data_IF_966066093210
#
_entry.id   IF_966066093210
#
_cell.length_a   1.000
_cell.length_b   1.000
_cell.length_c   1.000
_cell.angle_alpha   90.00
_cell.angle_beta   90.00
_cell.angle_gamma   90.00
#
_symmetry.space_group_name_H-M   'P 1'
#
loop_
_entity.id
_entity.type
_entity.pdbx_description
1 polymer ?
#
# COMPACT_ATOMS: atom_id res chain seq x y z
N UNK A 1 -14.22 6.72 -3.94
CA UNK A 1 -15.70 5.85 -4.14
C UNK A 1 -15.19 5.49 -5.62
N UNK A 2 -15.85 3.89 -6.11
CA UNK A 2 -15.93 3.26 -7.57
C UNK A 2 -17.42 4.28 -7.94
N UNK A 3 -18.13 4.89 -7.70
CA UNK A 3 -18.89 5.96 -8.25
C UNK A 3 -18.25 7.08 -9.25
N UNK A 4 -16.51 7.32 -8.79
CA UNK A 4 -16.08 8.49 -8.66
C UNK A 4 -15.15 8.00 -9.67
N UNK A 5 -14.74 6.91 -9.54
CA UNK A 5 -13.23 6.09 -9.97
C UNK A 5 -13.65 4.76 -10.10
N UNK A 6 -14.15 4.50 -11.29
CA UNK A 6 -14.64 3.37 -11.79
C UNK A 6 -13.84 2.14 -12.24
N UNK A 7 -14.04 0.88 -11.78
CA UNK A 7 -13.06 -0.41 -12.11
C UNK A 7 -12.92 -0.64 -13.60
N UNK A 8 -11.79 0.01 -14.11
CA UNK A 8 -11.63 -0.53 -15.75
C UNK A 8 -10.51 -1.81 -15.90
N UNK A 9 -10.65 -2.69 -16.88
CA UNK A 9 -10.48 -3.92 -16.95
C UNK A 9 -8.44 -3.54 -17.59
N UNK A 10 -7.43 -3.93 -16.82
CA UNK A 10 -6.13 -3.56 -17.38
C UNK A 10 -5.27 -4.40 -18.01
N UNK A 11 -6.08 -6.21 -17.76
CA UNK A 11 -5.01 -7.19 -17.92
C UNK A 11 -5.55 -8.64 -17.30
N UNK A 12 -4.91 -9.66 -17.61
CA UNK A 12 -5.40 -10.78 -16.70
C UNK A 12 -4.40 -11.08 -15.69
N UNK A 13 -4.57 -11.53 -14.80
CA UNK A 13 -3.40 -12.29 -13.66
C UNK A 13 -4.00 -13.73 -13.32
N UNK A 14 -3.15 -14.79 -13.65
CA UNK A 14 -2.89 -16.23 -13.75
C UNK A 14 -1.78 -16.70 -12.90
N UNK A 15 -2.46 -17.19 -11.36
CA UNK A 15 -2.01 -17.47 -10.49
C UNK A 15 -1.48 -19.43 -11.21
N UNK A 16 -0.55 -19.79 -11.92
CA UNK A 16 -0.71 -21.01 -12.17
C UNK A 16 0.11 -22.23 -11.97
N UNK A 17 1.21 -21.43 -11.07
CA UNK A 17 2.25 -22.40 -10.72
C UNK A 17 2.31 -22.22 -9.39
N UNK A 18 2.49 -23.07 -8.32
CA UNK A 18 3.14 -22.82 -7.37
C UNK A 18 5.00 -22.96 -7.26
N UNK A 19 5.38 -22.20 -5.94
CA UNK A 19 6.77 -21.86 -6.13
C UNK A 19 7.42 -23.29 -5.64
N UNK A 20 8.84 -23.94 -5.96
CA UNK A 20 9.54 -24.95 -5.60
C UNK A 20 9.85 -24.81 -4.64
N UNK A 21 10.66 -23.50 -4.40
CA UNK A 21 11.67 -23.08 -3.29
C UNK A 21 11.09 -22.00 -2.70
N UNK A 22 10.78 -21.87 -1.38
CA UNK A 22 10.06 -20.55 -0.71
C UNK A 22 11.06 -19.75 -0.38
N UNK A 23 12.40 -19.99 0.20
CA UNK A 23 13.42 -18.71 -0.20
C UNK A 23 13.77 -18.16 -1.04
N UNK A 24 14.09 -18.99 -2.54
CA UNK A 24 14.73 -18.34 -3.61
C UNK A 24 13.64 -17.73 -4.12
N UNK A 25 12.52 -17.92 -4.11
CA UNK A 25 10.91 -17.60 -4.78
C UNK A 25 9.91 -16.71 -4.25
N UNK A 26 9.74 -16.99 -2.94
CA UNK A 26 9.04 -16.05 -1.73
C UNK A 26 9.51 -14.83 -1.12
N UNK A 27 10.28 -15.67 -0.08
CA UNK A 27 11.10 -14.71 1.02
C UNK A 27 11.84 -13.97 0.56
N UNK A 28 12.75 -14.39 -0.76
CA UNK A 28 13.42 -12.96 -0.76
C UNK A 28 12.42 -12.11 -2.11
N UNK A 29 11.89 -11.82 -1.83
CA UNK A 29 10.77 -11.38 -3.04
C UNK A 29 11.42 -9.72 -2.35
N UNK A 30 11.74 -9.09 -2.93
CA UNK A 30 11.62 -7.30 -2.89
C UNK A 30 10.50 -6.56 -3.11
N UNK A 31 9.58 -6.16 -2.70
CA UNK A 31 9.05 -5.63 -3.13
C UNK A 31 9.10 -3.88 -2.85
N UNK A 32 8.72 -3.08 -3.58
CA UNK A 32 9.24 -1.41 -3.83
C UNK A 32 8.18 -0.59 -4.34
N UNK A 33 7.37 -0.08 -3.58
CA UNK A 33 6.34 0.89 -5.04
C UNK A 33 7.35 1.97 -5.56
N UNK A 34 8.21 2.16 -5.20
CA UNK A 34 8.97 2.65 -6.36
C UNK A 34 9.77 2.24 -7.70
N UNK A 35 9.27 0.95 -7.51
CA UNK A 35 9.72 0.12 -9.12
C UNK A 35 8.40 0.33 -9.72
N UNK A 36 8.25 1.69 -10.34
CA UNK A 36 7.39 1.81 -11.69
C UNK A 36 7.88 1.65 -12.67
N UNK A 37 7.22 1.57 -13.99
CA UNK A 37 7.40 1.59 -15.41
C UNK A 37 7.18 3.04 -16.05
N UNK A 38 7.74 3.20 -16.83
CA UNK A 38 7.20 4.69 -17.59
C UNK A 38 5.82 4.94 -17.60
N UNK A 39 5.07 5.83 -17.50
CA UNK A 39 3.75 6.02 -17.90
C UNK A 39 2.74 5.87 -16.53
N UNK A 40 3.61 5.05 -15.70
CA UNK A 40 2.68 5.33 -14.24
C UNK A 40 3.33 6.43 -13.34
N UNK A 41 2.94 7.23 -13.22
CA UNK A 41 3.49 7.80 -11.06
C UNK A 41 2.96 7.47 -10.35
N UNK A 42 3.40 8.44 -9.25
CA UNK A 42 2.93 7.96 -8.35
C UNK A 42 2.03 9.32 -7.48
N UNK A 43 1.31 8.63 -7.08
CA UNK A 43 0.05 9.93 -6.57
C UNK A 43 0.11 10.59 -5.11
N UNK A 44 -0.59 11.68 -5.08
CA UNK A 44 0.20 12.51 -4.13
C UNK A 44 -0.55 12.01 -2.41
N UNK A 45 -0.78 10.74 -2.24
CA UNK A 45 -1.25 10.04 -1.00
C UNK A 45 -0.06 10.43 -0.18
N UNK A 46 -0.12 10.78 0.98
CA UNK A 46 0.92 10.67 1.84
C UNK A 46 1.95 9.69 2.26
N UNK A 47 0.76 8.72 2.24
CA UNK A 47 1.11 7.39 3.04
C UNK A 47 2.18 6.83 1.83
N UNK A 48 1.74 6.75 0.61
CA UNK A 48 2.63 6.42 -0.25
C UNK A 48 3.70 6.89 -0.73
N UNK A 49 3.66 8.30 -0.37
CA UNK A 49 5.12 9.38 -0.47
C UNK A 49 5.84 8.75 0.61
N UNK A 50 5.28 8.62 1.90
CA UNK A 50 6.76 7.74 2.76
C UNK A 50 6.93 6.48 2.72
N UNK A 51 6.08 5.60 1.94
CA UNK A 51 6.28 4.37 1.18
C UNK A 51 7.87 4.41 0.40
N UNK A 52 7.58 5.06 -0.58
CA UNK A 52 8.85 4.97 -1.27
C UNK A 52 10.08 5.59 -0.41
N UNK A 53 10.15 5.82 0.44
CA UNK A 53 11.40 5.79 0.97
C UNK A 53 11.55 4.39 2.12
N UNK A 54 10.79 4.13 2.71
CA UNK A 54 10.56 3.11 3.79
C UNK A 54 10.60 1.71 3.31
N UNK A 55 10.83 1.48 1.92
CA UNK A 55 10.56 -0.13 1.63
C UNK A 55 12.20 -0.49 0.71
N UNK A 56 12.41 0.68 0.18
CA UNK A 56 13.91 0.47 -0.25
C UNK A 56 14.90 0.28 1.08
N UNK A 57 14.38 1.59 1.76
CA UNK A 57 15.61 1.29 3.19
C UNK A 57 15.75 -0.24 3.38
N UNK A 58 14.25 -0.31 3.84
CA UNK A 58 13.96 -2.15 4.64
C UNK A 58 14.52 -3.14 3.93
N UNK A 59 14.54 -3.05 2.62
CA UNK A 59 14.94 -4.28 1.90
C UNK A 59 16.70 -4.12 1.95
N UNK A 60 17.37 -3.39 1.95
CA UNK A 60 18.74 -2.87 2.34
C UNK A 60 18.84 -3.72 3.87
N UNK A 61 18.50 -3.74 4.55
CA UNK A 61 18.64 -4.72 5.98
C UNK A 61 17.76 -5.87 5.81
N UNK A 62 17.17 -5.69 5.07
CA UNK A 62 16.32 -7.51 5.35
C UNK A 62 17.20 -8.40 4.62
N UNK A 63 17.59 -7.97 3.25
CA UNK A 63 18.13 -8.60 2.09
C UNK A 63 19.50 -8.64 1.33
N UNK A 64 19.97 -7.16 1.73
CA UNK A 64 21.47 -6.86 1.44
C UNK A 64 21.25 -5.43 -0.08
N UNK A 65 22.07 -4.50 0.36
CA UNK A 65 22.57 -3.90 -0.70
C UNK A 65 22.36 -3.88 -2.34
N UNK A 66 22.76 -5.34 -2.77
CA UNK A 66 22.69 -5.91 -4.29
C UNK A 66 21.06 -6.63 -4.07
N UNK A 67 20.26 -6.34 -3.14
CA UNK A 67 19.25 -7.48 -3.45
C UNK A 67 18.09 -7.08 -4.63
N UNK A 68 18.27 -6.27 -5.28
CA UNK A 68 17.87 -6.11 -6.89
C UNK A 68 19.06 -7.23 -7.66
N UNK A 69 19.85 -7.74 -7.44
CA UNK A 69 20.45 -8.46 -8.16
C UNK A 69 19.87 -10.00 -7.90
N UNK A 70 19.13 -10.74 -7.17
CA UNK A 70 18.82 -11.57 -6.25
C UNK A 70 17.90 -12.38 -7.68
N UNK A 71 17.70 -13.42 -8.03
CA UNK A 71 17.28 -13.79 -9.04
C UNK A 71 15.43 -13.70 -9.29
N UNK A 72 15.26 -13.11 -7.86
CA UNK A 72 13.18 -13.27 -7.60
C UNK A 72 13.27 -11.89 -8.08
N UNK A 73 14.26 -11.24 -7.96
CA UNK A 73 14.32 -9.33 -7.53
C UNK A 73 14.75 -8.86 -9.56
N UNK A 74 15.41 -9.72 -10.02
CA UNK A 74 15.91 -9.19 -11.30
C UNK A 74 15.58 -8.97 -12.22
N UNK A 75 15.63 -7.75 -13.11
CA UNK A 75 14.98 -7.58 -14.08
C UNK A 75 15.21 -8.70 -15.53
N UNK A 76 14.30 -8.58 -15.94
CA UNK A 76 14.17 -10.13 -16.51
C UNK A 76 14.58 -9.65 -18.56
N UNK A 77 14.03 -8.16 -18.57
CA UNK A 77 14.54 -7.17 -19.41
C UNK A 77 15.70 -6.82 -19.82
N UNK A 78 16.32 -6.28 -20.55
CA UNK A 78 17.41 -4.70 -20.18
C UNK A 78 16.41 -3.42 -19.88
N UNK A 79 17.01 -3.48 -18.86
CA UNK A 79 16.61 -2.10 -17.70
C UNK A 79 17.67 -1.00 -17.57
N UNK A 80 17.31 0.11 -18.45
CA UNK A 80 18.59 0.79 -18.14
C UNK A 80 17.91 1.71 -16.99
N UNK A 81 19.19 1.51 -16.14
CA UNK A 81 19.69 2.12 -14.69
C UNK A 81 20.22 3.03 -14.37
N UNK A 82 20.22 3.66 -13.41
CA UNK A 82 22.00 4.36 -12.69
C UNK A 82 22.53 3.49 -11.45
N UNK A 83 22.02 2.41 -12.01
CA UNK A 83 22.96 1.35 -10.58
C UNK A 83 23.77 0.63 -11.93
N UNK A 84 25.00 0.99 -11.53
CA UNK A 84 26.32 0.82 -12.34
C UNK A 84 26.97 -0.28 -11.13
N UNK A 85 28.26 0.56 -11.04
CA UNK A 85 28.70 0.04 -9.83
C UNK A 85 28.46 0.45 -8.51
N UNK A 86 29.50 -0.40 -8.01
CA UNK A 86 29.13 -0.45 -6.12
C UNK A 86 29.52 -2.03 -4.98
N UNK A 87 29.93 -1.62 -4.00
CA UNK A 87 30.10 -2.65 -2.71
C UNK A 87 28.72 -4.16 -3.53
N UNK A 88 29.27 -4.76 -3.50
CA UNK A 88 28.24 -6.23 -3.58
C UNK A 88 27.74 -6.46 -4.78
N UNK A 89 28.31 -5.77 -6.22
CA UNK A 89 28.15 -5.67 -7.48
C UNK A 89 28.55 -7.40 -7.82
N UNK A 90 27.89 -8.12 -8.98
CA UNK A 90 28.43 -9.48 -9.11
C UNK A 90 28.38 -9.68 -10.73
N UNK A 91 27.53 -8.59 -11.41
CA UNK A 91 26.93 -8.95 -12.89
C UNK A 91 28.16 -8.44 -13.89
N UNK A 92 28.84 -7.90 -13.25
CA UNK A 92 30.05 -6.96 -14.41
C UNK A 92 29.65 -5.55 -13.99
N UNK A 93 31.07 -5.31 -14.77
CA UNK A 93 31.59 -3.56 -14.68
C UNK A 93 30.55 -2.81 -16.53
N UNK A 94 29.49 -2.50 -16.12
CA UNK A 94 29.00 -1.70 -16.75
C UNK A 94 29.63 -0.31 -17.52
N UNK A 95 31.16 -0.43 -17.21
CA UNK A 95 32.44 0.65 -17.63
C UNK A 95 31.74 1.91 -16.92
N UNK A 96 32.38 3.21 -17.82
CA UNK A 96 32.50 4.59 -16.73
C UNK A 96 31.79 5.47 -17.41
N UNK A 97 30.45 5.37 -18.16
CA UNK A 97 28.94 6.03 -18.31
C UNK A 97 28.86 6.97 -17.36
N UNK A 98 28.80 8.26 -17.51
CA UNK A 98 27.75 8.69 -16.72
C UNK A 98 26.69 8.43 -16.12
N UNK A 99 26.19 8.18 -15.21
CA UNK A 99 25.04 7.93 -14.31
C UNK A 99 24.42 9.07 -13.91
N UNK A 100 24.13 10.44 -14.88
CA UNK A 100 23.27 11.10 -14.30
C UNK A 100 23.30 12.18 -15.56
N UNK A 101 21.70 12.68 -15.47
CA UNK A 101 21.23 13.65 -16.72
C UNK A 101 20.84 15.15 -16.05
N UNK A 102 21.06 16.29 -16.86
CA UNK A 102 21.62 16.23 -18.55
C UNK A 102 23.26 16.10 -18.50
N UNK A 103 23.60 15.44 -19.17
CA UNK A 103 25.13 15.20 -19.46
C UNK A 103 25.62 15.08 -21.02
N UNK A 104 26.79 15.64 -21.16
CA UNK A 104 27.74 16.23 -22.48
C UNK A 104 27.63 15.04 -23.58
N UNK A 105 27.14 13.63 -23.41
CA UNK A 105 27.49 12.60 -24.34
C UNK A 105 26.14 12.29 -24.99
N UNK A 106 25.10 13.30 -24.28
CA UNK A 106 23.71 12.76 -24.58
C UNK A 106 23.33 11.27 -24.19
N UNK A 107 23.65 10.98 -23.11
CA UNK A 107 23.24 9.87 -22.67
C UNK A 107 22.40 9.71 -21.52
N UNK A 108 21.00 8.89 -21.03
CA UNK A 108 20.48 8.96 -20.26
C UNK A 108 19.47 10.28 -20.42
N UNK A 109 18.86 10.06 -20.98
CA UNK A 109 17.91 11.77 -21.46
C UNK A 109 16.49 11.17 -20.83
N UNK A 110 15.46 12.42 -20.60
CA UNK A 110 14.26 12.25 -19.62
C UNK A 110 13.60 12.28 -20.95
N UNK A 111 12.74 11.22 -20.87
CA UNK A 111 11.49 10.84 -21.73
C UNK A 111 10.13 12.27 -21.33
N UNK A 112 9.85 13.18 -22.64
CA UNK A 112 9.20 13.76 -22.36
C UNK A 112 7.46 13.18 -22.26
N UNK A 113 7.48 12.28 -22.91
CA UNK A 113 5.98 11.68 -23.35
C UNK A 113 5.83 10.69 -22.17
N UNK A 114 6.57 10.52 -20.89
CA UNK A 114 6.09 10.12 -19.85
C UNK A 114 5.99 11.53 -18.72
N UNK A 115 6.35 12.25 -19.03
CA UNK A 115 6.35 13.43 -18.15
C UNK A 115 5.45 13.18 -17.08
N UNK A 116 5.47 13.59 -15.88
CA UNK A 116 4.27 13.58 -14.40
C UNK A 116 3.79 14.84 -15.37
N UNK A 117 2.35 14.93 -14.87
CA UNK A 117 1.47 15.75 -14.53
C UNK A 117 1.55 17.16 -13.82
N UNK A 118 1.95 18.12 -14.15
CA UNK A 118 2.21 19.40 -13.02
C UNK A 118 0.90 18.67 -11.61
N UNK A 119 1.62 19.10 -10.10
CA UNK A 119 1.03 18.63 -9.24
C UNK A 119 0.91 20.50 -8.50
N UNK A 120 -0.21 21.00 -8.78
CA UNK A 120 -0.23 22.12 -8.43
C UNK A 120 -1.16 22.08 -6.74
N UNK A 121 0.19 22.33 -5.51
CA UNK A 121 -0.34 22.73 -3.99
C UNK A 121 -0.12 23.84 -3.47
N UNK A 122 -1.28 24.31 -2.42
CA UNK A 122 -1.57 25.61 -2.16
C UNK A 122 -1.24 25.42 -0.70
N UNK A 123 -0.99 26.03 -0.12
CA UNK A 123 -1.09 25.85 2.00
C UNK A 123 0.62 25.84 2.04
N UNK A 124 0.28 25.95 3.53
CA UNK A 124 2.20 26.01 4.07
C UNK A 124 2.27 24.47 4.41
N UNK A 125 3.64 24.18 4.43
CA UNK A 125 4.38 23.08 4.09
C UNK A 125 4.43 22.76 5.75
N UNK A 126 4.29 21.78 6.31
CA UNK A 126 4.15 21.71 7.86
C UNK A 126 3.61 20.12 8.01
N UNK A 127 4.36 19.02 9.36
CA UNK A 127 3.77 18.55 9.89
C UNK A 127 2.12 18.32 9.76
N UNK A 128 1.59 17.53 9.34
CA UNK A 128 -0.04 16.82 9.25
C UNK A 128 -0.43 16.35 10.49
N UNK A 129 -1.37 17.61 11.21
CA UNK A 129 -2.16 16.78 12.63
C UNK A 129 -3.38 16.32 11.97
N UNK A 130 -3.19 15.04 12.52
CA UNK A 130 -5.10 14.70 11.41
C UNK A 130 -6.11 14.70 12.88
N UNK A 131 -5.63 15.12 13.63
CA UNK A 131 -6.72 15.26 14.87
C UNK A 131 -7.07 16.78 14.62
N UNK A 132 -7.29 17.53 13.33
CA UNK A 132 -8.12 18.26 13.02
C UNK A 132 -8.65 17.81 11.84
N UNK A 133 -8.93 16.49 11.72
CA UNK A 133 -9.54 15.98 10.69
C UNK A 133 -10.71 15.21 11.70
N UNK A 134 -11.99 15.71 11.99
CA UNK A 134 -13.33 15.70 12.76
C UNK A 134 -14.23 14.20 12.39
N UNK A 135 -13.86 13.73 11.21
CA UNK A 135 -14.88 12.62 10.05
C UNK A 135 -14.17 11.24 9.83
N UNK A 136 -14.34 10.63 10.67
CA UNK A 136 -13.64 9.41 10.57
C UNK A 136 -14.79 8.10 10.54
N UNK A 137 -15.80 8.70 10.58
CA UNK A 137 -17.01 7.78 10.54
C UNK A 137 -17.67 7.77 8.86
N UNK A 138 -18.22 8.71 8.95
CA UNK A 138 -18.78 9.00 7.41
C UNK A 138 -18.37 7.65 6.33
N UNK A 139 -17.16 8.12 5.81
CA UNK A 139 -17.07 7.00 4.98
C UNK A 139 -16.87 5.24 4.89
N UNK A 140 -16.70 5.01 6.59
CA UNK A 140 -16.86 3.58 6.38
C UNK A 140 -18.34 3.31 6.70
N UNK A 141 -19.27 4.13 7.36
CA UNK A 141 -20.49 3.91 7.22
C UNK A 141 -21.15 4.41 5.65
N UNK A 142 -20.70 5.17 4.95
CA UNK A 142 -21.13 4.62 3.27
C UNK A 142 -20.82 3.37 2.48
N UNK A 143 -19.65 2.71 3.26
CA UNK A 143 -19.26 1.89 2.43
C UNK A 143 -20.35 0.16 3.06
N UNK A 144 -20.27 0.54 4.98
CA UNK A 144 -21.60 -0.22 5.47
C UNK A 144 -22.58 -0.26 4.42
N UNK A 145 -23.12 0.84 4.25
CA UNK A 145 -24.45 0.94 3.79
C UNK A 145 -24.70 0.12 1.97
N UNK A 146 -23.55 0.42 1.39
CA UNK A 146 -23.54 -0.50 0.38
C UNK A 146 -23.30 -2.11 0.35
N UNK A 147 -22.99 -2.35 1.58
CA UNK A 147 -22.89 -3.78 1.83
C UNK A 147 -24.28 -4.69 1.32
N UNK A 148 -24.20 -5.88 0.94
CA UNK A 148 -25.50 -6.64 0.77
C UNK A 148 -25.18 -7.24 1.92
N UNK A 149 -26.79 -8.21 2.95
CA UNK A 149 -26.75 -8.89 3.91
C UNK A 149 -26.22 -10.07 4.40
N UNK A 150 -25.82 -10.42 3.32
CA UNK A 150 -24.64 -11.90 3.27
C UNK A 150 -23.02 -10.88 3.69
N UNK A 151 -22.93 -9.72 2.99
CA UNK A 151 -21.43 -9.23 3.96
C UNK A 151 -21.06 -8.25 4.85
N UNK A 152 -22.79 -8.09 5.78
CA UNK A 152 -23.08 -7.63 6.66
C UNK A 152 -22.87 -8.34 7.47
N UNK A 153 -23.09 -9.39 7.60
CA UNK A 153 -23.07 -10.84 8.21
C UNK A 153 -21.49 -11.54 8.68
N UNK A 154 -21.42 -11.52 7.26
CA UNK A 154 -19.63 -11.44 7.53
C UNK A 154 -19.11 -10.57 7.92
N UNK A 155 -18.83 -9.70 8.34
CA UNK A 155 -18.57 -8.23 8.84
C UNK A 155 -18.21 -8.42 9.59
N UNK A 156 -19.65 -8.57 10.57
CA UNK A 156 -19.95 -8.82 12.13
C UNK A 156 -19.32 -10.36 12.75
N UNK A 157 -19.64 -11.10 12.22
CA UNK A 157 -18.80 -12.58 12.62
C UNK A 157 -17.43 -12.58 12.81
N UNK A 158 -16.77 -12.11 11.21
CA UNK A 158 -15.43 -11.94 11.31
C UNK A 158 -14.99 -10.63 12.21
N UNK A 159 -15.28 -9.42 12.47
CA UNK A 159 -15.07 -9.08 13.70
C UNK A 159 -15.30 -9.45 14.65
N UNK A 160 -16.23 -9.96 15.43
CA UNK A 160 -16.44 -10.46 16.55
C UNK A 160 -15.55 -11.80 17.22
N UNK A 161 -15.01 -12.41 15.68
CA UNK A 161 -13.93 -13.50 16.07
C UNK A 161 -12.70 -13.08 16.32
N UNK A 162 -12.07 -11.71 15.45
CA UNK A 162 -10.95 -11.09 15.31
C UNK A 162 -10.97 -10.57 17.10
N UNK A 163 -11.70 -9.52 17.47
CA UNK A 163 -11.56 -9.28 19.00
C UNK A 163 -12.31 -10.02 19.97
N UNK A 164 -12.18 -11.16 19.78
CA UNK A 164 -13.11 -11.81 20.98
C UNK A 164 -12.68 -12.36 22.32
N UNK A 165 -11.01 -12.09 22.34
CA UNK A 165 -9.79 -12.68 23.24
C UNK A 165 -9.41 -10.64 24.11
N UNK A 166 -10.10 -9.77 23.14
CA UNK A 166 -9.77 -8.57 24.13
C UNK A 166 -10.48 -8.20 25.07
N UNK A 167 -10.48 -7.84 25.94
CA UNK A 167 -10.98 -7.04 27.47
C UNK A 167 -12.14 -6.60 27.04
N UNK A 168 -12.94 -6.69 27.65
CA UNK A 168 -14.41 -6.14 27.27
C UNK A 168 -14.46 -4.76 27.20
N UNK A 169 -13.96 -3.94 27.94
CA UNK A 169 -13.75 -2.93 28.03
C UNK A 169 -13.45 -2.00 26.26
N UNK A 170 -12.43 -2.80 26.16
CA UNK A 170 -11.85 -2.38 24.64
C UNK A 170 -12.76 -3.10 23.45
N UNK A 171 -13.74 -4.35 23.73
CA UNK A 171 -14.64 -4.42 23.02
C UNK A 171 -16.20 -3.39 22.83
N UNK A 172 -16.11 -2.75 23.79
CA UNK A 172 -17.69 -2.13 24.20
C UNK A 172 -16.89 -1.01 23.02
N UNK A 173 -15.47 -0.11 23.15
CA UNK A 173 -15.21 0.87 22.88
C UNK A 173 -15.43 0.70 21.11
N UNK A 174 -14.86 -0.10 21.08
CA UNK A 174 -14.69 -0.56 19.48
C UNK A 174 -16.45 -0.78 18.49
N UNK A 175 -17.42 -1.36 19.49
CA UNK A 175 -18.89 -1.00 19.31
C UNK A 175 -18.73 0.35 19.19
N UNK A 176 -19.01 0.89 20.12
CA UNK A 176 -18.97 2.66 20.21
C UNK A 176 -18.68 4.07 19.08
N UNK A 177 -17.56 2.85 18.58
CA UNK A 177 -16.88 3.21 17.18
C UNK A 177 -17.70 2.57 15.89
N UNK A 178 -17.91 1.88 15.59
CA UNK A 178 -19.02 0.95 14.63
C UNK A 178 -20.16 1.86 14.67
N UNK A 179 -20.98 2.15 15.95
CA UNK A 179 -22.49 2.90 16.12
C UNK A 179 -21.59 4.97 15.71
N UNK A 180 -20.90 4.89 15.63
CA UNK A 180 -20.31 6.10 15.28
C UNK A 180 -20.58 6.24 13.55
N UNK A 181 -20.34 5.14 12.82
CA UNK A 181 -20.24 4.86 11.16
C UNK A 181 -21.72 4.48 11.00
N UNK A 182 -22.35 3.75 11.83
CA UNK A 182 -23.59 3.74 11.00
C UNK A 182 -24.24 2.56 12.74
N UNK A 183 -25.29 3.40 13.12
CA UNK A 183 -25.88 2.37 13.94
C UNK A 183 -26.34 1.11 13.78
N UNK A 184 -26.48 0.80 12.32
CA UNK A 184 -26.84 -0.98 12.35
C UNK A 184 -25.86 -2.02 12.20
N UNK A 185 -24.10 -0.86 11.91
CA UNK A 185 -23.25 -1.90 12.17
C UNK A 185 -22.75 -1.82 13.54
N UNK A 186 -22.91 -0.93 14.79
CA UNK A 186 -22.73 -1.26 15.90
C UNK A 186 -23.17 -2.52 16.43
N UNK A 187 -24.41 -1.80 15.97
CA UNK A 187 -25.76 -3.49 16.83
C UNK A 187 -25.22 -4.71 16.14
N UNK A 188 -24.99 -4.99 15.20
CA UNK A 188 -24.46 -6.11 14.77
C UNK A 188 -23.20 -6.82 15.19
N UNK A 189 -22.00 -5.86 15.33
CA UNK A 189 -21.32 -6.55 16.19
C UNK A 189 -21.36 -6.53 17.34
N UNK A 190 -21.98 -5.79 18.41
CA UNK A 190 -22.64 -6.00 19.92
C UNK A 190 -23.45 -7.30 19.83
N UNK A 191 -24.17 -7.66 18.54
CA UNK A 191 -24.82 -8.66 18.53
C UNK A 191 -24.14 -10.06 18.71
N UNK A 192 -23.33 -10.10 17.75
CA UNK A 192 -22.35 -10.98 17.21
C UNK A 192 -21.22 -11.44 18.51
N UNK A 193 -20.52 -10.68 19.34
CA UNK A 193 -20.14 -10.51 20.50
C UNK A 193 -21.28 -10.95 21.86
N UNK A 194 -22.38 -11.38 21.49
CA UNK A 194 -23.30 -11.07 22.54
C UNK A 194 -22.89 -10.12 23.68
N UNK A 195 -22.95 -8.78 23.80
CA UNK A 195 -22.35 -7.43 24.73
C UNK A 195 -23.97 -6.91 24.51
N UNK A 196 -24.44 -6.88 25.79
CA UNK A 196 -25.94 -6.18 25.47
C UNK A 196 -26.20 -4.44 25.19
N UNK A 197 -27.01 -3.98 25.02
CA UNK A 197 -26.91 -2.37 24.39
C UNK A 197 -27.03 -1.76 25.69
N UNK A 198 -26.97 -2.14 26.96
CA UNK A 198 -26.55 -1.56 28.14
C UNK A 198 -25.73 -1.04 28.45
N UNK A 199 -24.52 -1.83 28.34
CA UNK A 199 -23.26 -1.61 28.45
C UNK A 199 -22.92 -0.64 27.12
N UNK A 200 -23.32 -0.63 26.37
CA UNK A 200 -22.48 0.74 25.32
C UNK A 200 -23.51 1.76 24.32
N UNK A 201 -24.52 1.79 25.16
CA UNK A 201 -25.23 3.13 24.81
C UNK A 201 -24.75 4.40 25.46
N UNK A 202 -24.73 5.24 25.16
CA UNK A 202 -24.64 6.66 25.65
C UNK A 202 -25.79 7.73 25.89
#
# INVERSE_FOLDING_TARGET
>A
PHKDYPLIEVGVMELNRNPENFFAEVEQSAFNPANIVPGIGFSPDKMLQGRLFAYGDAQRYRLGVNHHLIPVNAARCPVHSYHRDGAMRVDGNFGSTPGYEPNSYGEWQEQPDHAEPPLALEGAANSWDHRVDTDYFSQPGALFRLMSGAQRQALFDNTARAIAEAPRDIRIRHIRHCLKADPAYGKGVADALKIPPSEFAV
#
